data_IF_990761004281
#
_entry.id   IF_990761004281
#
_cell.length_a   1.000
_cell.length_b   1.000
_cell.length_c   1.000
_cell.angle_alpha   90.00
_cell.angle_beta   90.00
_cell.angle_gamma   90.00
#
_symmetry.space_group_name_H-M   'P 1'
#
loop_
_entity.id
_entity.type
_entity.pdbx_description
1 polymer ?
#
# COMPACT_ATOMS: atom_id res chain seq x y z
N UNK A 1 24.75 2.61 -7.91
CA UNK A 1 24.27 1.18 -7.93
C UNK A 1 23.77 0.86 -6.73
N UNK A 2 22.49 1.03 -6.26
CA UNK A 2 21.85 0.26 -5.22
C UNK A 2 22.04 -1.23 -4.82
N UNK A 3 22.44 -1.25 -3.99
CA UNK A 3 23.11 -2.84 -3.83
C UNK A 3 21.73 -3.55 -3.40
N UNK A 4 21.25 -4.67 -3.64
CA UNK A 4 20.49 -5.54 -3.44
C UNK A 4 20.56 -6.35 -2.11
N UNK A 5 19.76 -6.62 -1.15
CA UNK A 5 19.49 -6.93 0.11
C UNK A 5 19.54 -8.81 0.17
N UNK A 6 19.64 -9.33 0.94
CA UNK A 6 18.80 -10.76 1.06
C UNK A 6 17.86 -11.41 0.83
N UNK A 7 16.70 -9.98 1.07
CA UNK A 7 15.51 -10.41 1.34
C UNK A 7 14.56 -10.74 -0.05
N UNK A 8 13.97 -12.00 -0.57
CA UNK A 8 13.36 -12.27 -1.69
C UNK A 8 11.96 -11.92 -1.83
N UNK A 9 11.48 -11.24 -2.14
CA UNK A 9 9.89 -10.75 -2.39
C UNK A 9 9.16 -11.26 -3.78
N UNK A 10 7.79 -12.04 -3.84
CA UNK A 10 7.06 -12.05 -4.77
C UNK A 10 5.95 -11.07 -5.20
N UNK A 11 5.97 -10.39 -6.08
CA UNK A 11 4.94 -9.47 -5.91
C UNK A 11 4.00 -10.37 -7.12
N UNK A 12 2.46 -10.72 -6.88
CA UNK A 12 1.52 -11.10 -7.38
C UNK A 12 -0.04 -10.05 -7.91
N UNK A 13 0.56 -10.10 -9.11
CA UNK A 13 -0.77 -9.32 -10.01
C UNK A 13 -1.69 -10.22 -10.59
N UNK A 14 -2.76 -10.10 -10.15
CA UNK A 14 -3.81 -11.14 -11.34
C UNK A 14 -4.71 -10.07 -12.49
N UNK A 15 -4.60 -8.95 -12.32
CA UNK A 15 -5.30 -8.11 -13.01
C UNK A 15 -7.04 -8.78 -12.74
N UNK A 16 -7.43 -8.75 -12.28
CA UNK A 16 -8.81 -8.96 -11.74
C UNK A 16 -9.45 -7.45 -12.24
N UNK A 17 -10.66 -7.79 -13.40
CA UNK A 17 -11.10 -6.48 -13.67
C UNK A 17 -11.94 -6.08 -12.09
N UNK A 18 -12.14 -4.52 -12.32
CA UNK A 18 -12.87 -3.78 -11.42
C UNK A 18 -14.36 -4.51 -10.92
N UNK A 19 -14.63 -4.76 -11.63
CA UNK A 19 -16.70 -5.44 -12.14
C UNK A 19 -16.70 -6.95 -11.65
N UNK A 20 -15.19 -7.67 -11.62
CA UNK A 20 -15.69 -9.07 -11.38
C UNK A 20 -14.94 -9.12 -9.95
N UNK A 21 -14.35 -8.39 -8.89
CA UNK A 21 -13.42 -8.04 -8.01
C UNK A 21 -14.62 -8.20 -7.12
N UNK A 22 -15.42 -8.09 -6.78
CA UNK A 22 -16.25 -8.18 -5.60
C UNK A 22 -17.76 -8.58 -6.37
N UNK A 23 -17.62 -9.38 -7.47
CA UNK A 23 -18.91 -10.52 -8.14
C UNK A 23 -18.85 -11.43 -7.27
N UNK A 24 -20.52 -11.64 -6.60
CA UNK A 24 -20.14 -13.10 -5.58
C UNK A 24 -20.08 -14.78 -6.40
N UNK A 25 -19.83 -14.49 -7.58
CA UNK A 25 -20.11 -15.69 -8.28
C UNK A 25 -18.62 -15.59 -8.67
N UNK A 26 -17.87 -14.61 -8.59
CA UNK A 26 -16.35 -14.79 -9.16
C UNK A 26 -15.02 -14.86 -7.36
N UNK A 27 -15.88 -14.66 -6.28
CA UNK A 27 -15.31 -14.36 -5.30
C UNK A 27 -13.93 -15.89 -5.10
N UNK A 28 -14.68 -17.11 -5.32
CA UNK A 28 -13.69 -18.21 -4.87
C UNK A 28 -12.32 -18.04 -6.22
N UNK A 29 -12.67 -17.44 -7.01
CA UNK A 29 -12.21 -17.77 -8.37
C UNK A 29 -11.07 -16.83 -8.31
N UNK A 30 -11.10 -15.43 -7.79
CA UNK A 30 -10.28 -14.58 -8.02
C UNK A 30 -9.46 -15.26 -6.31
N UNK A 31 -10.06 -15.66 -5.49
CA UNK A 31 -8.94 -16.04 -4.09
C UNK A 31 -7.53 -17.01 -4.73
N UNK A 32 -8.41 -18.42 -5.93
CA UNK A 32 -8.00 -19.01 -5.88
C UNK A 32 -6.58 -18.77 -7.41
N UNK A 33 -6.84 -17.79 -7.44
CA UNK A 33 -6.08 -17.33 -8.93
C UNK A 33 -4.83 -16.50 -8.12
N UNK A 34 -4.98 -15.86 -6.99
CA UNK A 34 -3.87 -15.57 -6.02
C UNK A 34 -3.04 -16.23 -5.53
N UNK A 35 -4.12 -17.98 -5.00
CA UNK A 35 -2.85 -18.88 -4.37
C UNK A 35 -2.24 -19.30 -5.89
N UNK A 36 -2.81 -19.76 -7.16
CA UNK A 36 -2.31 -20.50 -8.01
C UNK A 36 -1.12 -19.38 -8.65
N UNK A 37 -1.13 -18.42 -8.49
CA UNK A 37 0.06 -17.39 -9.24
C UNK A 37 0.92 -17.53 -8.17
N UNK A 38 0.63 -17.28 -6.95
CA UNK A 38 2.03 -17.54 -5.64
C UNK A 38 2.69 -18.65 -5.70
N UNK A 39 2.01 -19.97 -6.06
CA UNK A 39 2.53 -21.06 -6.05
C UNK A 39 3.75 -21.73 -7.53
N UNK A 40 3.58 -20.34 -8.04
CA UNK A 40 4.81 -20.57 -9.58
C UNK A 40 5.86 -21.21 -8.79
N UNK A 41 6.78 -21.83 -9.33
CA UNK A 41 8.25 -22.20 -9.46
C UNK A 41 9.13 -21.33 -8.48
N UNK A 42 10.07 -21.60 -7.73
CA UNK A 42 10.93 -21.16 -6.58
C UNK A 42 9.94 -20.68 -5.65
N UNK A 43 8.73 -20.67 -4.79
CA UNK A 43 7.94 -19.90 -3.87
C UNK A 43 9.00 -20.98 -2.58
N UNK A 44 9.50 -21.58 -2.36
CA UNK A 44 10.43 -22.09 -1.73
C UNK A 44 11.62 -21.38 -0.69
N UNK A 45 11.93 -20.30 -1.99
CA UNK A 45 13.43 -19.23 -2.00
C UNK A 45 12.38 -18.30 -1.92
N UNK A 46 11.15 -17.71 -1.47
CA UNK A 46 10.85 -16.26 -1.42
C UNK A 46 10.36 -16.46 0.11
N UNK A 47 10.81 -14.96 1.12
CA UNK A 47 10.59 -14.67 2.35
C UNK A 47 9.24 -13.83 2.41
N UNK A 48 8.85 -13.04 1.15
CA UNK A 48 7.16 -12.11 0.94
C UNK A 48 6.67 -12.74 -0.10
N UNK A 49 5.55 -13.12 -0.22
CA UNK A 49 4.86 -12.99 -1.09
C UNK A 49 3.78 -11.86 -0.62
N UNK A 50 3.36 -11.19 -1.90
CA UNK A 50 2.58 -9.52 -1.78
C UNK A 50 1.71 -9.78 -2.83
N UNK A 51 0.18 -9.52 -2.37
CA UNK A 51 -1.17 -9.24 -2.88
C UNK A 51 -1.40 -8.08 -2.59
N UNK A 52 -2.22 -7.27 -3.52
CA UNK A 52 -2.33 -6.21 -3.60
C UNK A 52 -3.65 -5.18 -2.44
N UNK A 53 -3.66 -4.33 -2.51
CA UNK A 53 -5.29 -3.92 -1.63
C UNK A 53 -6.31 -5.00 -1.63
N UNK A 54 -7.08 -5.09 -0.74
CA UNK A 54 -8.34 -5.97 -0.98
C UNK A 54 -8.45 -7.12 -1.62
N UNK A 55 -7.14 -7.68 -1.64
CA UNK A 55 -7.16 -8.74 -2.60
C UNK A 55 -7.96 -10.50 -1.84
N UNK A 56 -8.04 -10.31 -0.74
CA UNK A 56 -9.17 -11.18 -0.02
C UNK A 56 -10.17 -10.36 0.38
N UNK A 57 -11.10 -11.36 -0.81
CA UNK A 57 -12.32 -10.90 -0.33
C UNK A 57 -13.26 -11.30 0.51
N UNK A 58 -12.37 -11.92 1.70
CA UNK A 58 -12.86 -12.79 2.88
C UNK A 58 -12.58 -12.12 4.13
N UNK A 59 -12.88 -11.98 5.23
CA UNK A 59 -12.36 -11.33 6.60
C UNK A 59 -11.89 -12.54 7.19
N UNK A 60 -10.18 -12.79 6.76
CA UNK A 60 -9.70 -14.20 7.24
C UNK A 60 -9.43 -14.57 8.65
N UNK A 61 -9.47 -13.13 9.39
CA UNK A 61 -9.96 -12.62 11.16
C UNK A 61 -10.43 -14.05 11.31
N UNK A 62 -11.77 -13.92 10.80
CA UNK A 62 -13.31 -14.61 11.01
C UNK A 62 -13.45 -16.11 10.23
N UNK A 63 -13.05 -15.77 9.07
CA UNK A 63 -12.85 -16.80 8.31
C UNK A 63 -11.97 -17.77 7.85
N UNK A 64 -12.21 -19.20 9.00
CA UNK A 64 -11.00 -20.13 9.22
C UNK A 64 -10.66 -20.81 7.89
N UNK A 65 -11.91 -21.20 6.69
CA UNK A 65 -11.68 -21.44 5.94
C UNK A 65 -10.98 -21.26 4.70
N UNK A 66 -11.26 -19.47 4.64
CA UNK A 66 -9.98 -18.75 3.63
C UNK A 66 -9.32 -18.69 4.27
N UNK A 67 -9.33 -18.36 5.53
CA UNK A 67 -7.69 -18.12 5.97
C UNK A 67 -6.91 -19.78 6.32
N UNK A 68 -7.42 -20.51 6.09
CA UNK A 68 -6.12 -21.59 6.11
C UNK A 68 -6.38 -22.39 4.11
N UNK A 69 -7.11 -21.87 3.64
CA UNK A 69 -7.12 -21.70 2.32
C UNK A 69 -6.44 -20.91 1.63
N UNK A 70 -5.69 -19.96 2.22
CA UNK A 70 -4.54 -19.06 1.47
C UNK A 70 -3.45 -19.30 2.14
N UNK A 71 -3.33 -20.19 3.36
CA UNK A 71 -1.81 -20.96 3.34
C UNK A 71 -1.62 -21.08 2.28
N UNK A 72 -1.87 -21.75 1.50
CA UNK A 72 -1.13 -22.32 0.27
C UNK A 72 -0.61 -21.24 -0.39
N UNK A 73 -0.80 -20.14 -0.80
CA UNK A 73 0.52 -19.42 -1.36
C UNK A 73 1.51 -18.97 -0.27
N UNK A 74 1.95 -19.04 0.71
CA UNK A 74 2.66 -18.92 1.79
C UNK A 74 4.18 -20.15 1.64
N UNK A 75 5.11 -19.39 1.82
CA UNK A 75 6.20 -20.16 1.78
C UNK A 75 6.41 -20.88 3.23
N UNK A 76 7.27 -21.93 3.09
CA UNK A 76 7.18 -22.70 4.61
C UNK A 76 7.65 -21.80 5.57
N UNK A 77 8.89 -21.00 5.06
CA UNK A 77 9.90 -19.83 6.53
C UNK A 77 9.46 -18.67 6.22
N UNK A 78 8.46 -18.62 5.11
CA UNK A 78 8.10 -17.32 4.47
C UNK A 78 6.97 -16.36 5.04
N UNK A 79 5.94 -15.25 4.68
CA UNK A 79 5.21 -14.61 5.04
C UNK A 79 4.05 -14.29 3.14
N UNK A 80 3.01 -14.37 3.78
CA UNK A 80 1.98 -13.88 3.13
C UNK A 80 1.16 -11.96 3.29
N UNK A 81 1.89 -10.95 2.77
CA UNK A 81 1.16 -9.71 2.77
C UNK A 81 0.32 -9.57 1.91
N UNK A 82 -1.25 -9.46 3.03
CA UNK A 82 -2.26 -9.17 1.41
C UNK A 82 -3.38 -8.17 2.28
N UNK A 83 -3.93 -7.64 1.87
CA UNK A 83 -5.02 -6.22 1.98
C UNK A 83 -6.41 -7.44 1.85
N UNK A 84 -7.13 -7.02 2.58
CA UNK A 84 -8.21 -7.67 3.20
C UNK A 84 -9.45 -6.24 3.48
N UNK A 85 -10.54 -6.58 3.74
CA UNK A 85 -11.26 -6.48 4.44
C UNK A 85 -11.77 -6.71 5.63
N UNK A 86 -11.40 -6.27 7.07
CA UNK A 86 -11.98 -6.78 8.46
C UNK A 86 -12.95 -5.88 8.90
N UNK A 87 -13.70 -6.40 9.74
CA UNK A 87 -14.81 -5.46 10.84
C UNK A 87 -14.11 -5.44 12.09
N UNK A 88 -14.79 -4.14 12.43
CA UNK A 88 -14.44 -4.14 13.91
C UNK A 88 -15.87 -3.94 14.44
N UNK A 89 -16.29 -4.38 15.81
CA UNK A 89 -17.65 -3.71 16.36
C UNK A 89 -16.61 -2.45 17.38
N UNK A 90 -17.70 -1.42 17.24
CA UNK A 90 -17.62 -0.39 17.87
C UNK A 90 -18.60 -0.71 19.26
N UNK A 91 -18.70 0.69 19.83
CA UNK A 91 -19.01 0.36 21.42
C UNK A 91 -20.74 0.04 21.26
N UNK A 92 -21.33 0.30 20.48
CA UNK A 92 -22.66 -0.47 20.06
C UNK A 92 -22.48 -1.28 19.37
N UNK A 93 -21.88 -1.95 19.46
CA UNK A 93 -21.80 -3.62 18.63
C UNK A 93 -22.28 -3.51 17.52
N UNK A 94 -22.18 -2.09 16.49
CA UNK A 94 -22.16 -2.50 15.30
C UNK A 94 -20.90 -2.23 14.52
N UNK A 95 -21.24 -3.51 13.77
CA UNK A 95 -19.73 -3.39 12.88
C UNK A 95 -19.30 -2.84 12.10
N UNK A 96 -18.13 -2.07 11.94
CA UNK A 96 -17.03 -0.95 11.22
C UNK A 96 -16.30 -1.65 10.05
N UNK A 97 -16.43 -1.70 8.90
CA UNK A 97 -15.29 -2.13 7.76
C UNK A 97 -13.84 -1.09 7.63
N UNK A 98 -12.92 -1.71 7.75
CA UNK A 98 -11.59 -1.42 7.75
C UNK A 98 -11.17 -2.11 6.25
N UNK A 99 -10.05 -1.14 5.80
CA UNK A 99 -9.35 -1.38 4.82
C UNK A 99 -8.00 -1.82 5.44
N UNK A 100 -7.31 -3.06 5.37
CA UNK A 100 -6.61 -3.58 6.00
C UNK A 100 -5.29 -4.54 5.14
N UNK A 101 -4.18 -4.45 5.76
CA UNK A 101 -3.17 -5.42 5.77
C UNK A 101 -3.16 -6.12 6.47
N UNK A 102 -2.75 -7.39 6.37
CA UNK A 102 -2.39 -8.78 6.87
C UNK A 102 -1.14 -8.81 6.71
N UNK A 103 -0.24 -9.50 7.80
CA UNK A 103 1.09 -10.17 7.63
C UNK A 103 0.78 -11.59 7.91
N UNK A 104 0.87 -12.71 7.41
CA UNK A 104 0.29 -14.22 7.84
C UNK A 104 1.75 -15.19 7.27
N UNK A 105 1.64 -15.85 8.35
CA UNK A 105 2.33 -17.25 8.55
C UNK A 105 2.44 -18.46 7.67
N UNK A 106 2.72 -19.77 7.28
CA UNK A 106 2.13 -20.84 6.44
C UNK A 106 1.47 -21.52 7.57
N UNK A 107 0.72 -20.95 8.99
CA UNK A 107 0.12 -22.04 9.55
C UNK A 107 -1.03 -21.13 10.04
N UNK A 108 -1.71 -20.02 8.87
CA UNK A 108 -2.45 -19.29 8.91
C UNK A 108 -2.57 -18.08 10.18
N UNK A 109 -1.41 -17.69 10.71
CA UNK A 109 -1.06 -16.74 12.15
C UNK A 109 -1.27 -15.69 11.55
N UNK A 110 -1.51 -14.13 12.02
CA UNK A 110 -1.73 -13.08 11.81
C UNK A 110 -0.59 -12.78 12.78
N UNK A 111 0.96 -12.32 11.73
CA UNK A 111 1.83 -11.88 12.81
C UNK A 111 2.12 -10.18 13.12
N UNK A 112 1.29 -9.67 11.79
CA UNK A 112 0.94 -7.86 11.50
C UNK A 112 -0.25 -7.78 10.92
N UNK A 113 -0.97 -6.83 11.30
CA UNK A 113 -1.79 -5.88 10.86
C UNK A 113 -1.56 -4.63 10.85
N UNK A 114 -2.18 -3.68 9.85
CA UNK A 114 -2.40 -2.68 9.53
C UNK A 114 -3.69 -2.20 8.97
N UNK A 115 -4.41 -0.86 9.15
CA UNK A 115 -5.56 -0.58 9.31
C UNK A 115 -5.61 0.73 8.33
N UNK A 116 -5.87 1.09 7.16
CA UNK A 116 -5.54 2.45 6.40
C UNK A 116 -6.09 3.62 7.24
N UNK A 117 -5.14 4.45 7.41
CA UNK A 117 -5.77 5.58 7.92
C UNK A 117 -6.11 6.90 7.58
N UNK A 118 -5.52 7.05 6.11
CA UNK A 118 -5.88 8.29 5.28
C UNK A 118 -7.02 7.58 4.64
N UNK A 119 -8.21 7.57 4.83
CA UNK A 119 -9.52 7.03 3.93
C UNK A 119 -9.49 8.42 2.73
N UNK A 120 -9.96 7.68 1.50
CA UNK A 120 -10.19 8.45 0.32
C UNK A 120 -11.33 9.08 0.68
N UNK A 121 -11.83 10.23 0.53
CA UNK A 121 -12.80 11.40 0.69
C UNK A 121 -13.48 10.68 -0.81
N UNK A 122 -15.06 11.15 -0.25
CA UNK A 122 -16.23 10.45 -1.46
C UNK A 122 -16.05 9.35 -1.58
N UNK A 123 -14.77 8.05 -1.64
CA UNK A 123 -14.73 7.15 -1.88
C UNK A 123 -14.56 5.88 -0.52
N UNK A 124 -14.36 5.98 0.39
CA UNK A 124 -14.10 5.26 1.41
C UNK A 124 -15.34 6.00 2.36
N UNK A 125 -15.26 7.42 2.79
CA UNK A 125 -16.16 7.78 3.71
C UNK A 125 -16.76 8.99 2.68
N UNK A 126 -17.83 9.69 3.62
CA UNK A 126 -18.64 11.00 3.09
C UNK A 126 -18.04 12.40 4.00
N UNK A 127 -16.88 13.16 3.55
CA UNK A 127 -16.76 14.07 4.54
C UNK A 127 -17.96 14.77 4.90
N UNK A 128 -18.03 15.45 6.13
CA UNK A 128 -18.88 16.33 6.82
C UNK A 128 -20.65 15.63 6.39
N UNK A 129 -20.84 14.51 6.63
CA UNK A 129 -21.98 13.60 6.49
C UNK A 129 -22.93 13.70 7.24
N UNK A 130 -22.81 14.36 8.54
CA UNK A 130 -23.96 15.09 9.27
C UNK A 130 -24.18 16.48 9.00
N UNK A 131 -23.83 16.80 7.49
CA UNK A 131 -24.52 18.24 7.01
C UNK A 131 -24.68 18.13 5.96
N UNK A 132 -24.63 16.75 5.01
CA UNK A 132 -24.73 16.74 3.72
C UNK A 132 -26.10 15.53 3.47
N UNK A 133 -27.09 15.59 3.01
CA UNK A 133 -28.35 14.98 2.23
C UNK A 133 -28.07 13.47 2.71
N UNK A 134 -28.74 12.42 2.79
CA UNK A 134 -28.21 11.21 2.54
C UNK A 134 -28.53 10.66 1.23
N UNK A 135 -29.06 11.21 0.22
CA UNK A 135 -29.00 10.72 -1.18
C UNK A 135 -27.70 10.81 -2.11
N UNK A 136 -26.29 12.16 -1.04
CA UNK A 136 -25.25 11.88 -1.45
C UNK A 136 -24.50 10.20 -0.87
N UNK A 137 -24.54 9.25 -1.92
CA UNK A 137 -23.84 8.23 -1.53
C UNK A 137 -22.11 8.65 -2.60
N UNK A 138 -20.93 7.18 -1.84
CA UNK A 138 -19.69 7.36 -1.93
C UNK A 138 -19.95 7.11 -3.60
N UNK A 139 -18.79 7.95 -4.65
CA UNK A 139 -18.75 7.47 -5.92
C UNK A 139 -18.32 5.88 -6.09
N UNK A 140 -17.96 5.11 -5.05
CA UNK A 140 -17.69 4.07 -5.27
C UNK A 140 -18.78 3.05 -4.68
N UNK A 141 -19.31 1.84 -5.15
CA UNK A 141 -20.54 1.51 -5.19
C UNK A 141 -19.94 0.36 -4.45
N UNK A 142 -18.68 0.11 -3.51
CA UNK A 142 -18.41 -1.01 -2.44
C UNK A 142 -18.85 -0.46 -0.98
N UNK A 143 -17.91 -1.09 -0.32
CA UNK A 143 -18.40 -0.48 1.03
C UNK A 143 -18.26 0.68 1.71
N UNK A 144 -19.37 1.21 1.82
CA UNK A 144 -19.73 2.70 2.32
C UNK A 144 -19.01 2.72 3.92
N UNK A 145 -18.35 4.14 4.03
CA UNK A 145 -18.14 4.45 5.64
C UNK A 145 -17.10 3.48 6.39
N UNK A 146 -15.94 3.08 5.74
CA UNK A 146 -15.16 2.67 6.39
C UNK A 146 -14.52 3.34 7.64
N UNK A 147 -13.83 2.70 8.52
CA UNK A 147 -13.61 3.27 9.81
C UNK A 147 -11.85 3.55 9.89
N UNK A 148 -11.42 5.20 9.85
CA UNK A 148 -9.95 4.92 9.57
C UNK A 148 -9.52 4.24 10.96
N UNK A 149 -7.86 3.75 10.42
CA UNK A 149 -7.13 3.37 11.30
C UNK A 149 -6.37 4.18 12.41
N UNK A 150 -5.46 3.78 13.31
CA UNK A 150 -4.70 4.73 14.33
C UNK A 150 -3.75 5.67 14.09
N UNK A 151 -3.36 5.46 12.29
CA UNK A 151 -2.16 6.03 11.96
C UNK A 151 -1.00 5.05 11.50
N UNK A 152 -0.19 5.93 10.92
CA UNK A 152 0.80 5.28 11.00
C UNK A 152 1.70 4.08 11.19
N UNK A 153 2.10 2.56 11.07
CA UNK A 153 2.55 2.08 11.55
C UNK A 153 3.77 1.05 10.88
N UNK A 154 4.53 0.74 11.27
CA UNK A 154 6.04 -0.07 11.13
C UNK A 154 5.13 -1.63 11.67
N UNK A 155 5.76 -2.66 11.07
CA UNK A 155 5.56 -3.90 10.96
C UNK A 155 6.92 -4.67 11.29
N UNK A 156 7.14 -5.38 12.78
CA UNK A 156 7.94 -6.19 12.14
C UNK A 156 7.75 -7.33 12.66
N UNK A 157 8.51 -8.87 11.73
CA UNK A 157 8.09 -9.61 11.72
C UNK A 157 9.35 -10.75 12.16
N UNK A 158 9.60 -11.52 13.03
CA UNK A 158 10.64 -12.30 13.50
C UNK A 158 12.35 -11.41 12.91
N UNK A 159 13.29 -11.59 12.49
CA UNK A 159 14.39 -10.89 12.22
C UNK A 159 14.35 -10.05 11.33
N UNK A 160 13.00 -10.53 10.19
CA UNK A 160 13.02 -9.33 8.99
C UNK A 160 13.48 -8.24 9.34
N UNK A 161 13.98 -7.06 7.99
CA UNK A 161 13.26 -5.64 8.53
C UNK A 161 12.42 -4.92 8.59
N UNK A 162 12.26 -4.15 9.27
CA UNK A 162 11.18 -3.66 9.51
C UNK A 162 10.57 -3.11 8.62
N UNK A 163 9.09 -2.95 8.21
CA UNK A 163 8.49 -2.82 6.96
C UNK A 163 7.31 -1.33 7.55
N UNK A 164 7.31 -0.41 6.69
CA UNK A 164 5.84 0.36 7.15
C UNK A 164 5.15 -0.13 5.96
N UNK A 165 3.95 0.11 6.78
CA UNK A 165 2.76 -0.62 5.77
C UNK A 165 1.90 0.93 4.80
N UNK A 166 1.32 0.93 3.88
CA UNK A 166 0.26 1.85 3.68
C UNK A 166 -0.45 1.66 2.34
N UNK A 167 -1.42 1.85 2.05
CA UNK A 167 -2.47 1.19 1.52
C UNK A 167 -2.97 2.20 0.19
N UNK A 168 -2.93 2.10 -0.77
CA UNK A 168 -3.46 2.64 -1.99
C UNK A 168 -2.96 4.18 -2.29
N UNK A 169 -4.22 5.20 -1.57
CA UNK A 169 -3.91 6.77 -1.60
C UNK A 169 -3.25 7.50 -0.65
N UNK A 170 -2.56 6.65 0.24
CA UNK A 170 -2.00 7.04 1.33
C UNK A 170 -0.01 7.34 0.98
N UNK A 171 -0.14 6.88 -0.32
CA UNK A 171 1.09 7.35 -0.74
C UNK A 171 1.66 8.16 -1.44
N UNK A 172 0.74 9.50 -1.72
CA UNK A 172 0.83 10.45 -2.31
C UNK A 172 1.41 11.45 -0.74
N UNK A 173 1.10 11.27 0.05
CA UNK A 173 1.26 12.40 1.28
C UNK A 173 2.34 12.71 1.17
N UNK A 174 3.52 13.98 0.75
CA UNK A 174 4.42 13.90 1.43
C UNK A 174 4.45 13.73 2.78
N UNK A 175 5.88 13.37 3.61
CA UNK A 175 6.04 13.42 5.03
C UNK A 175 5.01 12.74 5.78
N UNK A 176 4.23 11.76 5.24
CA UNK A 176 3.33 11.13 5.93
C UNK A 176 2.62 10.00 5.52
N UNK A 177 4.57 8.99 4.83
CA UNK A 177 4.42 7.51 4.57
C UNK A 177 5.33 6.94 5.96
N UNK A 178 6.23 7.76 6.46
CA UNK A 178 7.05 7.03 7.24
C UNK A 178 6.74 7.85 8.65
N UNK A 179 6.96 6.71 9.92
CA UNK A 179 7.25 7.75 11.26
C UNK A 179 7.99 8.15 11.32
N UNK A 180 8.70 9.23 11.66
CA UNK A 180 9.96 10.49 11.66
C UNK A 180 10.93 10.11 12.80
N UNK A 181 9.84 9.72 13.88
CA UNK A 181 10.88 9.63 15.08
C UNK A 181 11.14 7.77 15.08
N UNK A 182 10.71 7.01 13.95
CA UNK A 182 11.23 5.72 13.85
C UNK A 182 11.00 5.29 12.70
N UNK A 183 11.85 5.07 11.24
CA UNK A 183 11.23 4.89 10.41
C UNK A 183 11.85 3.52 9.96
N UNK A 184 11.00 2.41 9.06
CA UNK A 184 11.02 1.85 8.80
C UNK A 184 12.31 1.42 7.89
N UNK A 185 12.65 -0.04 7.64
CA UNK A 185 13.66 -0.65 6.77
C UNK A 185 12.84 -0.33 5.17
N UNK A 186 11.80 -0.29 4.79
CA UNK A 186 11.20 -0.43 3.56
C UNK A 186 10.04 -0.03 3.54
N UNK A 187 9.00 0.38 2.61
CA UNK A 187 7.78 0.41 2.43
C UNK A 187 7.17 -0.43 1.63
N UNK A 188 5.84 -0.92 2.01
CA UNK A 188 4.64 -1.89 1.17
C UNK A 188 3.79 -0.99 0.88
N UNK A 189 3.16 -0.62 -0.29
CA UNK A 189 2.50 -0.17 -0.93
C UNK A 189 1.17 -0.58 -0.94
N UNK A 190 0.09 -1.68 -0.76
CA UNK A 190 -1.11 -2.31 -1.75
C UNK A 190 -1.89 -1.15 -1.75
N UNK A 191 -2.43 -1.72 -3.23
CA UNK A 191 -3.50 -0.88 -4.10
C UNK A 191 -4.28 -1.44 -4.99
N UNK A 192 -4.91 -0.49 -5.22
CA UNK A 192 -6.02 -1.28 -6.22
C UNK A 192 -6.40 0.14 -7.38
N UNK A 193 -5.80 0.34 -8.40
CA UNK A 193 -5.65 1.55 -9.25
C UNK A 193 -6.93 1.15 -9.86
N UNK A 194 -8.15 0.11 -10.07
CA UNK A 194 -8.99 -0.15 -10.81
C UNK A 194 -9.63 0.88 -11.01
N UNK A 195 -10.19 1.85 -9.99
CA UNK A 195 -10.73 3.07 -10.30
C UNK A 195 -10.65 3.89 -11.16
N UNK A 196 -9.20 4.09 -11.51
CA UNK A 196 -8.68 4.87 -12.64
C UNK A 196 -8.62 4.40 -14.66
N UNK A 197 -8.87 3.35 -14.14
CA UNK A 197 -8.99 2.48 -15.44
C UNK A 197 -7.63 2.96 -16.38
N UNK A 198 -8.08 2.56 -17.52
CA UNK A 198 -7.20 3.17 -18.85
C UNK A 198 -6.46 4.47 -18.78
N UNK A 199 -6.56 5.52 -18.15
CA UNK A 199 -5.82 6.66 -17.60
C UNK A 199 -4.41 6.91 -17.09
N UNK A 200 -4.12 8.10 -17.24
CA UNK A 200 -2.67 8.45 -16.54
C UNK A 200 -2.87 8.46 -14.69
N UNK A 201 -4.07 8.38 -14.49
CA UNK A 201 -4.04 8.50 -12.79
C UNK A 201 -2.79 6.85 -12.29
N UNK A 202 -2.88 5.56 -12.44
CA UNK A 202 -2.31 4.58 -12.25
C UNK A 202 -0.75 5.00 -12.51
N UNK A 203 0.14 5.79 -13.58
CA UNK A 203 1.33 5.97 -13.99
C UNK A 203 2.07 7.31 -13.28
N UNK A 204 0.29 7.96 -12.50
CA UNK A 204 1.07 9.35 -11.79
C UNK A 204 1.10 8.90 -10.20
N UNK A 205 0.30 7.88 -9.83
CA UNK A 205 0.04 7.14 -8.49
C UNK A 205 1.77 6.28 -8.52
N UNK A 206 2.39 5.42 -9.33
CA UNK A 206 3.50 5.09 -9.18
C UNK A 206 4.30 6.47 -9.32
N UNK A 207 4.53 6.98 -9.87
CA UNK A 207 5.20 8.34 -9.98
C UNK A 207 5.31 9.10 -8.49
N UNK A 208 4.34 9.17 -7.86
CA UNK A 208 4.30 9.44 -6.25
C UNK A 208 5.23 8.89 -5.13
N UNK A 209 4.81 6.90 -5.49
CA UNK A 209 5.35 6.22 -4.64
C UNK A 209 7.08 6.49 -5.37
N UNK A 210 7.65 6.86 -6.16
CA UNK A 210 8.90 6.66 -6.88
C UNK A 210 9.73 8.42 -5.98
N UNK A 211 8.66 9.17 -6.20
CA UNK A 211 9.08 10.05 -5.18
C UNK A 211 9.19 9.93 -3.62
N UNK A 212 8.23 9.54 -3.05
CA UNK A 212 8.33 8.88 -1.73
C UNK A 212 9.72 8.05 -1.32
N UNK A 213 10.27 7.09 -2.48
CA UNK A 213 11.32 6.31 -2.21
C UNK A 213 12.30 7.25 -2.24
N UNK A 214 12.37 8.46 -3.05
CA UNK A 214 13.41 9.43 -3.02
C UNK A 214 13.33 10.01 -1.82
N UNK A 215 12.47 10.80 -1.28
CA UNK A 215 12.32 11.98 -0.18
C UNK A 215 12.94 11.04 0.89
N UNK A 216 12.17 9.93 1.14
CA UNK A 216 12.71 8.86 2.50
C UNK A 216 14.22 8.27 2.81
N UNK A 217 14.39 7.94 1.38
CA UNK A 217 15.71 7.49 0.86
C UNK A 217 15.35 5.75 1.37
N UNK A 218 14.09 5.22 1.03
CA UNK A 218 13.88 4.06 1.28
C UNK A 218 13.22 3.45 0.22
N UNK A 219 13.48 1.98 0.26
CA UNK A 219 13.32 1.09 -1.01
C UNK A 219 11.05 0.69 -0.77
N UNK A 220 10.59 1.16 -1.78
CA UNK A 220 8.75 0.87 -1.87
C UNK A 220 8.47 -0.31 -2.79
N UNK A 221 7.90 -1.48 -2.05
CA UNK A 221 7.12 -2.58 -2.84
C UNK A 221 5.84 -1.80 -2.95
N UNK A 222 5.24 -1.64 -4.01
CA UNK A 222 4.03 -1.23 -4.63
C UNK A 222 3.47 -2.47 -5.66
N UNK A 223 2.60 -2.77 -4.90
CA UNK A 223 2.01 -4.28 -5.40
C UNK A 223 -0.01 -3.37 -5.72
N UNK A 224 -0.27 -3.55 -7.06
CA UNK A 224 -1.27 -3.43 -7.69
C UNK A 224 -2.08 -4.82 -8.20
N UNK A 225 -3.25 -4.53 -8.35
CA UNK A 225 -4.13 -5.59 -9.01
C UNK A 225 -4.42 -5.38 -10.07
N UNK A 226 -4.59 -4.33 -10.76
CA UNK A 226 -4.91 -3.92 -12.32
C UNK A 226 -3.97 -2.89 -12.75
N UNK A 227 -3.42 -2.32 -11.65
CA UNK A 227 -2.53 -1.24 -11.97
C UNK A 227 -0.95 -1.55 -12.08
N UNK A 228 -0.41 -0.35 -11.80
CA UNK A 228 1.36 -0.88 -11.97
C UNK A 228 1.81 -1.43 -10.91
N UNK A 229 2.40 -2.78 -10.99
CA UNK A 229 3.21 -2.71 -10.32
C UNK A 229 4.92 -2.83 -10.03
N UNK A 230 5.33 -2.42 -8.79
CA UNK A 230 6.90 -2.35 -8.67
C UNK A 230 7.70 -1.99 -7.61
N UNK A 231 8.59 -3.01 -8.04
CA UNK A 231 9.82 -2.27 -6.81
C UNK A 231 10.79 -1.49 -6.86
N UNK A 232 10.34 -0.27 -6.16
CA UNK A 232 11.20 1.46 -6.57
C UNK A 232 12.50 1.24 -5.36
N UNK A 233 13.84 1.76 -5.95
CA UNK A 233 15.03 1.08 -4.91
C UNK A 233 14.72 3.29 -4.12
N UNK A 234 15.99 3.23 -3.73
CA UNK A 234 15.81 4.22 -2.73
C UNK A 234 16.36 5.62 -3.28
N UNK A 235 16.67 5.45 -4.61
CA UNK A 235 17.14 6.76 -5.70
C UNK A 235 15.97 6.79 -6.84
N UNK A 236 14.64 6.27 -6.57
CA UNK A 236 13.21 5.96 -7.57
C UNK A 236 13.54 5.19 -8.61
N UNK A 237 14.54 4.50 -9.09
CA UNK A 237 14.54 3.89 -9.78
C UNK A 237 13.81 2.33 -9.66
N UNK A 238 13.17 2.04 -10.91
CA UNK A 238 12.23 1.01 -11.10
C UNK A 238 12.95 -0.07 -11.06
N UNK A 239 13.14 -1.01 -10.21
CA UNK A 239 14.07 -2.32 -10.72
C UNK A 239 13.24 -3.11 -11.05
N UNK A 240 12.35 -3.93 -11.01
CA UNK A 240 11.52 -4.43 -11.96
C UNK A 240 9.74 -3.89 -11.34
N UNK A 241 9.00 -4.57 -12.38
CA UNK A 241 7.82 -4.13 -12.49
C UNK A 241 6.76 -4.83 -13.47
N UNK A 242 5.58 -5.00 -12.91
CA UNK A 242 4.43 -5.32 -14.16
C UNK A 242 3.69 -4.62 -14.44
N UNK A 243 3.57 -4.07 -15.55
CA UNK A 243 2.87 -2.87 -16.30
C UNK A 243 1.08 -3.49 -15.96
N UNK A 244 0.44 -2.29 -16.09
CA UNK A 244 -0.75 -1.67 -15.94
C UNK A 244 -1.91 -3.33 -16.89
N UNK A 245 -2.61 -3.41 -15.98
CA UNK A 245 -3.90 -4.46 -16.82
C UNK A 245 -2.98 -6.03 -16.79
N UNK A 246 -1.93 -5.81 -16.61
CA UNK A 246 -0.93 -7.24 -16.86
C UNK A 246 -1.26 -8.52 -15.81
N UNK A 247 -1.66 -9.69 -16.08
CA UNK A 247 -1.34 -10.66 -15.08
C UNK A 247 -0.10 -11.18 -14.91
N UNK A 248 0.46 -11.50 -13.86
CA UNK A 248 2.23 -12.28 -13.97
C UNK A 248 2.29 -12.45 -12.22
N UNK A 249 3.48 -12.47 -12.08
CA UNK A 249 4.01 -12.57 -10.73
C UNK A 249 6.00 -11.91 -11.05
N UNK A 250 6.63 -11.56 -10.13
CA UNK A 250 7.67 -11.85 -10.22
C UNK A 250 8.67 -11.60 -9.44
N UNK A 251 9.41 -12.29 -9.07
CA UNK A 251 10.67 -11.92 -7.76
C UNK A 251 11.38 -11.34 -8.06
N UNK A 252 11.99 -10.93 -6.86
CA UNK A 252 13.07 -9.71 -6.73
C UNK A 252 13.87 -9.87 -5.38
N UNK A 253 15.07 -9.55 -5.53
CA UNK A 253 15.24 -9.03 -3.78
C UNK A 253 14.92 -7.65 -3.66
N UNK A 254 15.19 -6.88 -2.47
CA UNK A 254 14.58 -5.84 -1.84
C UNK A 254 16.13 -5.03 -1.89
N UNK A 255 16.10 -4.23 -2.55
CA UNK A 255 17.18 -3.46 -2.80
C UNK A 255 17.37 -2.37 -1.06
N UNK A 256 18.84 -2.09 -0.98
CA UNK A 256 19.01 -1.59 0.55
C UNK A 256 18.65 -0.46 0.80
N UNK A 257 18.31 -0.17 1.90
CA UNK A 257 17.78 1.37 2.31
C UNK A 257 19.38 2.59 2.35
N UNK A 258 19.02 3.65 2.33
CA UNK A 258 20.33 4.41 2.49
C UNK A 258 20.67 4.31 3.95
N UNK A 259 22.10 3.78 4.06
CA UNK A 259 22.50 4.35 5.52
C UNK A 259 22.36 5.27 6.17
N UNK A 260 22.43 6.19 5.49
CA UNK A 260 22.27 7.92 6.19
C UNK A 260 20.93 8.22 5.53
N UNK A 261 19.93 9.17 6.54
CA UNK A 261 18.71 9.77 6.31
C UNK A 261 18.69 11.21 4.96
N UNK A 262 17.97 10.97 4.02
CA UNK A 262 17.63 12.08 3.01
C UNK A 262 17.67 13.57 3.83
N UNK A 263 18.31 14.32 2.98
CA UNK A 263 17.97 15.78 3.60
C UNK A 263 16.40 16.00 3.49
N UNK A 264 15.59 15.77 3.34
CA UNK A 264 13.68 15.72 2.84
C UNK A 264 13.32 14.96 4.22
N UNK A 265 14.20 13.77 4.22
CA UNK A 265 13.66 12.49 5.20
C UNK A 265 14.23 13.07 6.64
N UNK A 266 15.31 14.25 6.71
CA UNK A 266 15.41 15.25 8.28
C UNK A 266 14.86 16.46 8.38
N UNK A 267 14.60 16.93 7.35
CA UNK A 267 13.89 18.03 7.61
C UNK A 267 12.14 18.69 7.18
N UNK A 268 11.88 17.09 6.05
CA UNK A 268 10.50 17.39 5.87
C UNK A 268 10.25 18.57 4.98
N UNK A 269 8.61 19.09 5.09
CA UNK A 269 8.28 20.43 4.46
C UNK A 269 8.86 21.59 4.88
N UNK A 270 9.54 21.61 6.05
CA UNK A 270 10.26 22.95 6.15
C UNK A 270 11.30 23.50 4.62
N UNK A 271 11.79 22.30 4.45
CA UNK A 271 12.65 22.89 3.35
C UNK A 271 11.64 23.76 2.04
N UNK A 272 10.45 22.88 1.52
CA UNK A 272 9.98 24.23 0.34
C UNK A 272 9.29 25.10 1.01
N UNK A 273 9.06 25.24 2.31
CA UNK A 273 8.47 26.29 2.91
C UNK A 273 8.95 27.39 3.49
N UNK A 274 10.48 27.00 3.96
CA UNK A 274 11.13 28.30 3.50
C UNK A 274 11.82 28.69 2.35
N UNK A 275 11.34 28.68 1.14
CA UNK A 275 12.26 28.58 0.14
C UNK A 275 11.02 29.31 -0.71
N UNK A 276 9.52 28.92 -0.25
CA UNK A 276 8.60 29.41 -0.28
C UNK A 276 8.65 30.90 0.39
N UNK A 277 8.66 31.08 1.53
CA UNK A 277 8.96 32.62 2.53
C UNK A 277 10.14 33.02 2.30
N UNK A 278 11.09 32.83 1.26
CA UNK A 278 12.26 33.38 1.18
C UNK A 278 11.65 34.33 -0.28
N UNK A 279 11.04 33.15 -1.40
CA UNK A 279 11.08 34.02 -2.64
C UNK A 279 9.50 35.17 -2.47
N UNK A 280 8.55 34.50 -1.08
CA UNK A 280 7.83 35.73 -0.94
C UNK A 280 8.43 37.28 -0.38
N UNK A 281 9.10 37.04 0.60
CA UNK A 281 9.78 37.93 1.07
C UNK A 281 11.10 39.03 0.28
N UNK A 282 11.37 37.79 -0.97
CA UNK A 282 12.17 38.62 -1.85
C UNK A 282 11.12 39.25 -2.82
N UNK A 283 10.22 38.70 -3.18
CA UNK A 283 9.51 39.43 -4.16
C UNK A 283 8.68 41.30 -3.90
N UNK A 284 8.26 41.06 -2.37
CA UNK A 284 8.21 41.66 -1.29
C UNK A 284 9.04 42.70 -1.32
N UNK A 285 10.35 42.55 -1.16
CA UNK A 285 11.28 43.67 -1.58
C UNK A 285 11.52 44.44 -2.61
N UNK A 286 11.25 43.61 -3.42
CA UNK A 286 11.60 44.18 -4.98
C UNK A 286 10.45 45.04 -4.91
N UNK A 287 9.08 44.81 -5.19
CA UNK A 287 7.97 45.73 -5.38
C UNK A 287 8.05 46.82 -4.61
N UNK A 288 9.26 46.98 -3.43
CA UNK A 288 9.39 48.57 -2.81
C UNK A 288 10.16 48.67 -3.37
N UNK A 289 11.02 48.60 -4.21
CA UNK A 289 12.00 49.20 -4.63
C UNK A 289 11.75 49.96 -6.04
N UNK A 290 10.96 49.46 -6.63
CA UNK A 290 10.21 50.04 -7.73
C UNK A 290 8.80 50.79 -7.61
N UNK A 291 8.58 51.36 -6.40
CA UNK A 291 7.97 52.46 -6.12
C UNK A 291 8.30 53.70 -5.54
#
# INVERSE_FOLDING_TARGET
STEDGDIKVRIVQPAIPQTMKWSPTSLDDNINKYIAMSRTEGLEDVDFVIWGETASPFPLDYDDYYRQLVTNAIPEKGYLITGLVRYEADADDRYQPLNSLFVMNKHGIVRGSYDKSHLVPFGEYIPLRRWLPLWIRPITNTIANFKAGSGLKNIRIDDYPEFGALICYEIIFPAQVVNSKHKPDWLVNLTNDGWYGNSAGPYQHLAMAQMRAVEEGITVVRVANTGVSAVIDRLGIIRTSLPLNHSGTVDTFLPQKLSTPTLYGKYSNFIPLILCFLNLTFAFMLKRRFR
#
